data_IF_588523761346
#
_entry.id   IF_588523761346
#
_cell.length_a   1.000
_cell.length_b   1.000
_cell.length_c   1.000
_cell.angle_alpha   90.00
_cell.angle_beta   90.00
_cell.angle_gamma   90.00
#
_symmetry.space_group_name_H-M   'P 1'
#
loop_
_entity.id
_entity.type
_entity.pdbx_description
1 polymer ?
#
# COMPACT_ATOMS: atom_id res chain seq x y z
N UNK A 1 -13.15 13.65 -7.16
CA UNK A 1 -13.48 13.59 -7.25
C UNK A 1 -13.37 13.17 -6.71
N UNK A 2 -12.57 13.41 -6.80
CA UNK A 2 -12.36 12.73 -6.65
C UNK A 2 -12.57 12.94 -5.82
N UNK A 3 -12.00 12.68 -5.10
CA UNK A 3 -12.07 12.46 -5.29
C UNK A 3 -11.89 12.16 -4.54
N UNK A 4 -11.56 12.53 -4.42
CA UNK A 4 -11.84 11.98 -4.65
C UNK A 4 -11.81 11.38 -4.39
N UNK A 5 -11.08 11.82 -4.05
CA UNK A 5 -11.33 11.29 -3.95
C UNK A 5 -10.97 11.18 -3.65
N UNK A 6 -10.54 11.24 -3.73
CA UNK A 6 -10.53 11.40 -2.94
C UNK A 6 -10.04 11.00 -2.70
N UNK A 7 -9.98 11.06 -2.58
CA UNK A 7 -9.84 11.09 -2.34
C UNK A 7 -9.76 11.00 -1.43
N UNK A 8 -9.33 11.15 -1.35
CA UNK A 8 -9.51 10.79 -1.48
C UNK A 8 -9.56 11.30 -0.30
N UNK A 9 -9.95 11.17 -0.02
CA UNK A 9 -10.09 11.40 0.39
C UNK A 9 -9.73 11.44 0.85
N UNK A 10 -9.42 11.41 1.14
CA UNK A 10 -9.82 11.33 1.05
C UNK A 10 -9.96 11.39 2.39
N UNK A 11 -9.77 11.62 2.20
CA UNK A 11 -9.69 11.59 3.16
C UNK A 11 -8.79 12.47 3.86
N UNK A 12 -9.38 12.18 4.25
CA UNK A 12 -8.84 12.39 4.38
C UNK A 12 -7.78 12.76 5.09
N UNK A 13 -7.48 12.60 4.74
CA UNK A 13 -7.12 12.09 5.05
C UNK A 13 -7.20 12.53 4.39
N UNK A 14 -7.15 12.81 4.24
CA UNK A 14 -6.89 13.19 3.76
C UNK A 14 -6.76 13.51 3.39
N UNK A 15 -6.51 14.11 3.67
CA UNK A 15 -6.57 13.96 2.86
C UNK A 15 -5.67 14.39 3.25
N UNK A 16 -5.21 14.25 3.21
CA UNK A 16 -4.69 14.97 3.26
C UNK A 16 -4.48 15.69 2.08
N UNK A 17 -4.13 16.19 2.24
CA UNK A 17 -3.88 16.44 1.32
C UNK A 17 -3.64 17.32 0.95
N UNK A 18 -3.31 17.85 0.68
CA UNK A 18 -3.07 18.43 0.47
C UNK A 18 -2.81 18.96 -0.63
N UNK A 19 -2.65 19.63 -0.50
CA UNK A 19 -2.69 20.35 -1.70
C UNK A 19 -1.96 20.59 -2.17
N UNK A 20 -2.13 21.04 -2.52
CA UNK A 20 -1.26 21.52 -3.78
C UNK A 20 -0.50 20.21 -3.86
N UNK A 21 -0.19 20.73 -4.22
CA UNK A 21 0.39 20.13 -5.42
C UNK A 21 1.84 20.00 -5.35
N UNK A 22 2.64 19.88 -4.87
CA UNK A 22 3.59 18.98 -5.21
C UNK A 22 4.25 18.49 -4.97
N UNK A 23 4.75 18.01 -5.52
CA UNK A 23 5.01 17.22 -5.25
C UNK A 23 5.97 16.89 -5.19
N UNK A 24 6.64 16.42 -4.21
CA UNK A 24 7.74 16.13 -3.91
C UNK A 24 7.53 14.29 -4.46
N UNK A 25 8.78 13.90 -5.10
CA UNK A 25 8.35 12.49 -5.44
C UNK A 25 8.66 11.48 -4.18
N UNK A 26 9.29 12.17 -2.88
CA UNK A 26 9.76 11.45 -1.89
C UNK A 26 8.87 11.96 -0.99
N UNK A 27 8.31 10.84 0.30
CA UNK A 27 7.93 11.54 1.46
C UNK A 27 9.18 11.25 2.34
N UNK A 28 9.45 11.96 3.36
CA UNK A 28 10.28 12.13 4.16
C UNK A 28 10.17 10.99 4.99
N UNK A 29 11.05 10.03 5.33
CA UNK A 29 11.45 8.96 6.99
C UNK A 29 10.43 9.73 7.91
N UNK A 30 10.88 11.14 8.49
CA UNK A 30 10.56 11.11 9.68
C UNK A 30 8.65 11.70 9.45
N UNK A 31 7.93 11.74 8.51
CA UNK A 31 6.86 12.14 8.15
C UNK A 31 6.00 10.54 8.34
N UNK A 32 6.39 9.77 8.00
CA UNK A 32 6.02 7.83 8.47
C UNK A 32 5.57 7.53 10.08
N UNK A 33 4.71 7.33 9.81
CA UNK A 33 4.29 6.47 11.25
C UNK A 33 5.04 4.93 11.56
N UNK A 34 5.64 4.71 12.40
CA UNK A 34 5.82 3.21 12.56
C UNK A 34 4.68 2.34 12.80
N UNK A 35 4.88 1.29 12.11
CA UNK A 35 3.77 -0.12 12.72
C UNK A 35 4.45 -1.16 12.64
N UNK A 36 4.28 -1.88 13.27
CA UNK A 36 5.27 -3.44 13.48
C UNK A 36 4.04 -4.17 12.81
N UNK A 37 4.01 -5.19 11.77
CA UNK A 37 3.63 -6.25 11.71
C UNK A 37 3.50 -7.18 11.45
N UNK A 38 3.35 -8.91 11.04
CA UNK A 38 3.68 -9.99 11.24
C UNK A 38 3.16 -10.26 9.63
N UNK A 39 4.33 -10.75 8.67
CA UNK A 39 4.02 -11.39 7.36
C UNK A 39 4.25 -13.02 7.70
N UNK A 40 3.91 -13.88 7.04
CA UNK A 40 3.84 -15.37 6.72
C UNK A 40 5.47 -15.05 6.00
N UNK A 41 6.14 -16.23 6.06
CA UNK A 41 7.85 -16.49 5.67
C UNK A 41 7.58 -16.52 4.38
N UNK A 42 6.63 -16.91 3.85
CA UNK A 42 6.88 -16.78 2.11
C UNK A 42 6.20 -15.51 1.59
N UNK A 43 5.54 -14.68 2.73
CA UNK A 43 4.73 -13.08 2.14
C UNK A 43 6.09 -12.37 2.13
N UNK A 44 7.23 -12.51 2.97
CA UNK A 44 7.72 -11.49 3.25
C UNK A 44 9.65 -12.50 2.45
N UNK A 45 9.33 -13.14 1.61
CA UNK A 45 10.31 -13.49 0.97
C UNK A 45 10.32 -12.86 -0.52
N UNK A 46 8.58 -13.25 -0.86
CA UNK A 46 8.10 -12.52 -1.94
C UNK A 46 8.25 -10.97 -1.96
N UNK A 47 7.93 -10.53 -1.43
CA UNK A 47 7.89 -9.28 -1.08
C UNK A 47 9.48 -8.68 -1.69
N UNK A 48 10.28 -9.51 -0.85
CA UNK A 48 11.57 -8.76 -1.23
C UNK A 48 12.15 -9.04 -2.44
N UNK A 49 11.95 -10.10 -3.24
CA UNK A 49 11.95 -10.74 -4.58
C UNK A 49 11.33 -9.73 -5.58
N UNK A 50 10.50 -9.67 -4.64
CA UNK A 50 9.59 -8.40 -6.15
C UNK A 50 9.94 -6.77 -5.72
N UNK A 51 10.50 -6.71 -4.78
CA UNK A 51 11.07 -4.75 -4.79
C UNK A 51 11.90 -4.83 -5.50
N UNK A 52 12.95 -6.38 -5.11
CA UNK A 52 14.07 -6.16 -6.35
C UNK A 52 13.63 -5.64 -7.73
N UNK A 53 13.04 -6.70 -8.26
CA UNK A 53 12.71 -6.63 -9.75
C UNK A 53 11.85 -5.32 -9.81
N UNK A 54 11.05 -4.95 -8.98
CA UNK A 54 10.49 -3.46 -9.14
C UNK A 54 11.67 -2.27 -9.08
N UNK A 55 12.55 -2.26 -8.43
CA UNK A 55 13.46 -1.51 -8.47
C UNK A 55 14.44 -1.33 -10.08
N UNK A 56 14.61 -2.75 -10.40
CA UNK A 56 15.80 -3.13 -11.61
C UNK A 56 14.75 -2.64 -12.56
N UNK A 57 13.53 -2.33 -12.58
CA UNK A 57 12.36 -1.78 -14.02
C UNK A 57 12.48 -0.66 -13.83
N UNK A 58 12.58 -0.20 -13.43
CA UNK A 58 12.60 1.66 -13.03
C UNK A 58 12.72 2.19 -14.21
N UNK A 59 12.52 2.75 -14.73
CA UNK A 59 12.95 3.40 -16.12
C UNK A 59 14.44 4.82 -16.04
N UNK A 60 14.14 5.15 -14.93
CA UNK A 60 14.50 6.52 -14.20
C UNK A 60 15.03 6.18 -13.05
N UNK A 61 16.04 6.84 -12.20
CA UNK A 61 16.45 7.24 -10.70
C UNK A 61 15.53 8.34 -10.53
N UNK A 62 14.80 7.26 -9.39
CA UNK A 62 13.92 8.04 -8.24
C UNK A 62 14.12 7.56 -6.94
N UNK A 63 12.93 7.42 -6.11
CA UNK A 63 13.12 6.80 -5.04
C UNK A 63 13.86 5.56 -5.34
N UNK A 64 14.28 5.29 -3.69
CA UNK A 64 14.52 3.58 -3.82
C UNK A 64 13.66 2.63 -3.60
N UNK A 65 13.10 1.90 -4.23
CA UNK A 65 11.98 1.00 -3.99
C UNK A 65 12.01 0.09 -3.20
N UNK A 66 11.60 -0.32 -2.00
CA UNK A 66 11.90 -1.62 -0.77
C UNK A 66 10.73 -2.25 -0.18
N UNK A 67 10.72 -2.94 0.42
CA UNK A 67 9.63 -3.92 0.94
C UNK A 67 8.86 -2.50 1.80
N UNK A 68 9.22 -1.68 2.33
CA UNK A 68 8.67 -0.62 3.16
C UNK A 68 7.63 -0.19 2.02
N UNK A 69 7.93 0.26 0.70
CA UNK A 69 7.37 1.30 -0.36
C UNK A 69 6.24 0.12 -1.04
N UNK A 70 6.48 -1.30 -1.22
CA UNK A 70 5.42 -2.03 -1.40
C UNK A 70 4.61 -2.20 -1.00
N UNK A 71 4.76 -2.37 0.88
CA UNK A 71 3.62 -2.28 1.72
C UNK A 71 3.22 -1.32 2.38
N UNK A 72 3.56 0.11 1.65
CA UNK A 72 2.33 1.46 1.50
C UNK A 72 1.84 1.07 0.15
N UNK A 73 1.88 0.88 -0.52
CA UNK A 73 1.41 0.79 -1.59
C UNK A 73 0.20 -0.04 -1.54
N UNK A 74 0.20 -0.87 -1.17
CA UNK A 74 -0.31 -1.87 -0.78
C UNK A 74 -1.63 -1.89 -0.08
N UNK A 75 -0.75 -1.18 1.08
CA UNK A 75 -1.68 -0.61 2.05
C UNK A 75 -3.17 -0.09 1.28
N UNK A 76 -2.82 1.04 0.43
CA UNK A 76 -3.13 1.99 -0.21
C UNK A 76 -4.33 1.34 -0.90
N UNK A 77 -4.08 0.32 -1.51
CA UNK A 77 -4.81 -0.75 -2.51
C UNK A 77 -5.96 -1.33 -1.91
N UNK A 78 -5.28 -1.59 -0.59
CA UNK A 78 -6.50 -2.62 0.09
C UNK A 78 -7.07 -1.10 0.58
N UNK A 79 -7.26 -0.14 1.18
CA UNK A 79 -7.94 0.83 1.47
C UNK A 79 -8.81 1.37 0.31
N UNK A 80 -8.78 1.57 -1.00
CA UNK A 80 -9.28 1.78 -2.37
C UNK A 80 -10.23 0.55 -2.66
N UNK A 81 -10.23 -0.54 -1.92
CA UNK A 81 -11.48 -1.57 -1.79
C UNK A 81 -11.67 -2.18 -0.81
N UNK A 82 -11.94 -0.84 0.16
CA UNK A 82 -12.50 -1.71 1.42
C UNK A 82 -13.73 -1.77 2.18
N UNK A 83 -14.30 -1.61 0.56
CA UNK A 83 -16.21 -2.01 0.67
C UNK A 83 -15.97 -3.85 -0.03
N UNK A 84 -15.33 -4.18 -0.46
CA UNK A 84 -15.30 -5.39 -0.49
C UNK A 84 -14.50 -6.01 0.55
N UNK A 85 -14.39 -5.82 1.62
CA UNK A 85 -13.78 -6.60 2.89
C UNK A 85 -15.21 -6.97 3.48
N UNK A 86 -15.57 -7.91 3.98
CA UNK A 86 -16.61 -8.64 3.98
C UNK A 86 -16.25 -9.93 4.58
N UNK A 87 -16.38 -10.33 6.01
CA UNK A 87 -16.02 -11.48 6.74
C UNK A 87 -15.66 -11.92 8.23
N UNK A 88 -15.50 -12.68 8.86
CA UNK A 88 -15.05 -12.58 10.41
C UNK A 88 -13.55 -12.85 10.45
N UNK A 89 -13.27 -13.63 9.26
CA UNK A 89 -11.71 -14.27 9.44
C UNK A 89 -11.09 -14.10 8.50
N UNK A 90 -9.50 -13.74 8.50
CA UNK A 90 -8.82 -13.76 7.72
C UNK A 90 -8.79 -14.64 6.76
N UNK A 91 -9.42 -15.54 5.96
CA UNK A 91 -9.53 -16.36 4.86
C UNK A 91 -10.86 -16.16 4.43
N UNK A 92 -11.87 -15.02 5.34
CA UNK A 92 -12.93 -14.99 4.43
C UNK A 92 -12.54 -13.79 3.72
N UNK A 93 -11.74 -12.85 4.39
CA UNK A 93 -11.83 -11.57 4.18
C UNK A 93 -10.46 -11.58 2.87
N UNK A 94 -9.62 -12.37 2.84
CA UNK A 94 -8.79 -13.16 1.21
C UNK A 94 -9.95 -13.33 0.37
N UNK A 95 -10.92 -14.29 0.95
CA UNK A 95 -11.63 -14.43 -0.28
C UNK A 95 -12.48 -13.38 -1.02
N UNK A 96 -13.16 -12.97 -0.26
CA UNK A 96 -13.53 -11.38 -0.55
C UNK A 96 -12.87 -10.30 -1.58
N UNK A 97 -11.48 -10.31 -1.47
CA UNK A 97 -10.91 -9.98 -2.44
C UNK A 97 -9.99 -10.46 -3.44
N UNK A 98 -10.76 -12.08 -3.57
CA UNK A 98 -10.43 -12.71 -4.53
C UNK A 98 -9.04 -13.55 -4.57
N UNK A 99 -9.21 -13.39 -3.53
CA UNK A 99 -7.57 -14.52 -3.29
C UNK A 99 -7.88 -15.87 -2.57
N UNK A 100 -6.94 -16.05 -2.54
CA UNK A 100 -7.22 -18.09 -2.05
C UNK A 100 -7.06 -17.98 -0.65
N UNK A 101 -7.71 -18.85 -0.14
CA UNK A 101 -7.52 -19.23 1.58
C UNK A 101 -6.20 -19.88 2.16
N UNK A 102 -5.83 -19.13 3.11
CA UNK A 102 -4.21 -19.94 3.58
C UNK A 102 -4.35 -21.32 4.08
N UNK A 103 -5.58 -20.99 4.95
CA UNK A 103 -5.95 -22.38 5.75
C UNK A 103 -6.70 -23.81 5.16
#
# INVERSE_FOLDING_TARGET
>A
MHENGIVHATSPQAAKEVEGPVVSSHTHYTDLVRKELRLHADQADELTVLATKVQRARREKGERITDNTLIRVAVDLLLERQKELVGSTEDELRVALGLTPRA
#
